data_IF_317853152258
#
_entry.id   IF_317853152258
#
_cell.length_a   1.000
_cell.length_b   1.000
_cell.length_c   1.000
_cell.angle_alpha   90.00
_cell.angle_beta   90.00
_cell.angle_gamma   90.00
#
_symmetry.space_group_name_H-M   'P 1'
#
loop_
_entity.id
_entity.type
_entity.pdbx_description
1 polymer ?
#
# COMPACT_ATOMS: atom_id res chain seq x y z
N UNK A 1 3.70 1.24 -7.00
CA UNK A 1 3.27 2.70 -6.00
C UNK A 1 2.43 3.43 -6.79
N UNK A 2 2.95 4.01 -8.19
CA UNK A 2 2.18 5.16 -9.07
C UNK A 2 0.61 4.87 -8.88
N UNK A 3 -0.42 5.06 -8.05
CA UNK A 3 -1.48 5.15 -8.33
C UNK A 3 -2.57 5.03 -9.66
N UNK A 4 -1.91 6.10 -10.56
CA UNK A 4 -2.21 6.19 -12.08
C UNK A 4 -2.12 4.98 -12.84
N UNK A 5 -1.27 4.10 -12.55
CA UNK A 5 -0.80 2.86 -13.49
C UNK A 5 -1.50 1.62 -12.91
N UNK A 6 -2.15 2.03 -11.53
CA UNK A 6 -2.85 0.83 -10.96
C UNK A 6 -4.66 0.31 -11.35
N UNK A 7 -4.95 -0.34 -11.97
CA UNK A 7 -6.30 -0.76 -12.03
C UNK A 7 -6.60 -2.49 -11.65
N UNK A 8 -8.10 -2.41 -11.38
CA UNK A 8 -8.67 -3.60 -10.90
C UNK A 8 -9.06 -3.96 -12.06
N UNK A 9 -8.84 -5.29 -12.80
CA UNK A 9 -9.23 -6.09 -13.70
C UNK A 9 -10.66 -6.65 -13.46
N UNK A 10 -10.94 -7.58 -12.31
CA UNK A 10 -11.67 -8.31 -12.44
C UNK A 10 -11.98 -8.17 -10.52
N UNK A 11 -13.24 -8.67 -10.05
CA UNK A 11 -13.59 -8.70 -8.49
C UNK A 11 -13.66 -7.82 -7.88
N UNK A 12 -13.61 -6.38 -9.02
CA UNK A 12 -13.82 -5.15 -8.40
C UNK A 12 -15.42 -5.17 -6.90
N UNK A 13 -16.10 -5.72 -7.49
CA UNK A 13 -17.20 -5.86 -6.57
C UNK A 13 -17.02 -6.64 -5.02
N UNK A 14 -16.01 -7.48 -5.12
CA UNK A 14 -15.85 -8.24 -3.68
C UNK A 14 -14.56 -7.11 -2.93
N UNK A 15 -14.12 -6.05 -3.36
CA UNK A 15 -13.21 -5.27 -3.20
C UNK A 15 -14.03 -4.14 -1.78
N UNK A 16 -13.43 -4.27 -0.58
CA UNK A 16 -14.15 -3.18 0.44
C UNK A 16 -13.03 -2.60 1.20
N UNK A 17 -13.54 -1.39 1.65
CA UNK A 17 -12.67 -0.47 2.45
C UNK A 17 -12.79 -1.07 3.92
N UNK A 18 -11.14 -0.70 4.43
CA UNK A 18 -11.41 -1.42 5.93
C UNK A 18 -10.51 -0.65 6.47
N UNK A 19 -10.83 0.30 7.54
CA UNK A 19 -10.33 1.06 8.74
C UNK A 19 -9.66 0.88 10.08
N UNK A 20 -9.14 1.00 11.14
CA UNK A 20 -9.10 0.28 12.00
C UNK A 20 -9.55 1.32 13.09
N UNK A 21 -9.92 2.47 12.56
CA UNK A 21 -10.69 3.28 13.49
C UNK A 21 -11.47 4.42 12.14
N UNK A 22 -12.23 5.24 12.69
CA UNK A 22 -12.84 6.05 12.00
C UNK A 22 -12.03 7.14 11.40
N UNK A 23 -11.17 7.47 12.11
CA UNK A 23 -10.37 8.42 11.92
C UNK A 23 -8.77 8.32 11.34
N UNK A 24 -9.21 6.54 11.21
CA UNK A 24 -7.39 6.64 10.35
C UNK A 24 -7.16 7.25 9.20
N UNK A 25 -5.73 7.39 9.18
CA UNK A 25 -5.33 8.38 8.17
C UNK A 25 -4.76 7.68 7.12
N UNK A 26 -5.43 6.24 7.13
CA UNK A 26 -4.91 5.17 6.10
C UNK A 26 -6.13 3.70 6.18
N UNK A 27 -6.35 3.44 4.93
CA UNK A 27 -7.61 2.46 4.68
C UNK A 27 -6.64 1.47 4.10
N UNK A 28 -7.29 -0.08 4.39
CA UNK A 28 -6.95 -1.11 3.76
C UNK A 28 -7.97 -1.17 2.72
N UNK A 29 -7.71 -1.72 1.50
CA UNK A 29 -8.44 -2.43 0.80
C UNK A 29 -8.31 -3.87 0.53
N UNK A 30 -9.87 -4.73 1.00
CA UNK A 30 -9.53 -6.23 1.19
C UNK A 30 -10.56 -6.75 0.10
N UNK A 31 -10.16 -7.98 0.04
CA UNK A 31 -11.18 -8.81 -0.99
C UNK A 31 -12.13 -9.46 0.10
N UNK A 32 -13.51 -9.01 0.05
CA UNK A 32 -14.16 -9.95 1.39
C UNK A 32 -14.47 -11.33 1.03
N UNK A 33 -14.35 -12.06 -0.14
CA UNK A 33 -14.57 -13.62 -0.15
C UNK A 33 -13.61 -14.55 0.48
N UNK A 34 -12.51 -13.04 1.18
CA UNK A 34 -11.54 -14.94 1.67
C UNK A 34 -10.49 -13.81 2.31
N UNK A 35 -10.80 -12.50 2.75
CA UNK A 35 -10.14 -11.56 3.42
C UNK A 35 -8.62 -11.10 3.06
N UNK A 36 -8.38 -11.60 1.80
CA UNK A 36 -6.82 -11.30 1.60
C UNK A 36 -6.73 -9.40 0.65
N UNK A 37 -5.36 -9.39 1.77
CA UNK A 37 -5.33 -7.67 1.69
C UNK A 37 -5.04 -7.22 0.30
N UNK A 38 -5.09 -6.03 -0.21
CA UNK A 38 -4.85 -6.05 -1.65
C UNK A 38 -4.08 -4.69 -1.89
N UNK A 39 -4.44 -3.57 -0.90
CA UNK A 39 -3.30 -2.24 -0.73
C UNK A 39 -4.05 -1.76 0.41
N UNK A 40 -2.87 -0.57 0.70
CA UNK A 40 -3.02 0.34 1.99
C UNK A 40 -2.97 1.73 0.91
N UNK A 41 -3.68 2.64 1.64
CA UNK A 41 -3.95 3.63 0.89
C UNK A 41 -3.80 4.95 2.02
N UNK A 42 -3.08 5.71 1.81
CA UNK A 42 -3.23 6.91 2.69
C UNK A 42 -4.13 8.12 1.80
N UNK A 43 -5.23 8.59 3.07
CA UNK A 43 -6.33 9.50 3.05
C UNK A 43 -5.58 10.80 1.99
N UNK A 44 -6.19 10.84 0.39
CA UNK A 44 -5.29 12.05 0.08
C UNK A 44 -3.77 11.55 -0.55
N UNK A 45 -3.53 10.29 -0.56
CA UNK A 45 -2.11 10.30 -0.98
C UNK A 45 -1.90 9.49 -2.32
N UNK A 46 -1.05 10.12 -3.44
CA UNK A 46 -1.04 9.91 -4.95
C UNK A 46 -0.42 8.52 -4.74
N UNK A 47 -0.11 7.68 -4.15
CA UNK A 47 0.48 6.09 -4.51
C UNK A 47 -0.26 4.65 -3.91
N UNK A 48 0.03 3.82 -3.58
CA UNK A 48 -0.33 2.44 -3.47
C UNK A 48 0.43 2.15 -2.76
N UNK A 49 0.21 1.42 -1.74
CA UNK A 49 1.08 0.50 -0.80
C UNK A 49 0.63 -0.60 -0.72
N UNK A 50 1.10 -1.77 -2.26
CA UNK A 50 -0.01 -2.89 -2.60
C UNK A 50 1.02 -4.24 -1.93
N UNK A 51 0.50 -5.06 -1.56
CA UNK A 51 1.20 -6.52 -0.71
C UNK A 51 1.49 -7.27 -1.82
N UNK A 52 2.94 -7.46 -1.38
CA UNK A 52 4.27 -8.09 -2.13
C UNK A 52 3.66 -9.47 -2.58
N UNK A 53 2.92 -10.20 -1.50
CA UNK A 53 2.81 -11.27 -1.58
C UNK A 53 1.75 -11.87 -2.39
N UNK A 54 0.95 -10.85 -3.19
CA UNK A 54 0.31 -11.24 -4.33
C UNK A 54 0.58 -11.13 -5.91
N UNK A 55 1.97 -10.94 -5.83
CA UNK A 55 3.31 -11.80 -6.45
C UNK A 55 4.19 -13.31 -6.52
N UNK A 56 3.84 -13.99 -7.63
CA UNK A 56 4.84 -15.18 -7.47
C UNK A 56 5.75 -14.79 -7.02
N UNK A 57 6.78 -15.37 -6.56
CA UNK A 57 8.06 -15.04 -5.89
C UNK A 57 9.19 -14.76 -7.06
N UNK A 58 8.99 -15.57 -8.16
CA UNK A 58 9.95 -14.86 -9.09
C UNK A 58 9.59 -13.79 -9.53
N UNK A 59 8.80 -12.88 -9.47
CA UNK A 59 7.66 -11.80 -10.13
C UNK A 59 8.21 -10.46 -9.29
N UNK A 60 7.65 -11.05 -7.69
CA UNK A 60 7.93 -9.75 -6.56
C UNK A 60 9.32 -9.22 -6.81
N UNK A 61 8.62 -7.69 -6.75
CA UNK A 61 10.00 -6.88 -6.65
C UNK A 61 11.06 -7.25 -5.30
N UNK A 62 12.40 -7.31 -5.63
CA UNK A 62 13.55 -7.26 -4.24
C UNK A 62 12.99 -6.49 -3.20
N UNK A 63 13.17 -6.83 -1.93
CA UNK A 63 12.78 -5.89 -0.89
C UNK A 63 13.88 -4.66 -1.28
N UNK A 64 13.90 -3.73 -0.94
CA UNK A 64 15.26 -2.96 -0.79
C UNK A 64 15.19 -2.29 0.41
N UNK A 65 13.77 -2.40 1.63
CA UNK A 65 14.43 -1.89 2.91
C UNK A 65 13.12 -2.33 3.97
N UNK A 66 12.86 -2.30 5.07
CA UNK A 66 11.73 -2.28 5.99
C UNK A 66 11.77 -1.23 7.09
N UNK A 67 10.18 -0.58 6.79
CA UNK A 67 9.58 0.67 7.38
C UNK A 67 8.88 0.13 8.71
N UNK A 68 8.98 1.26 9.50
CA UNK A 68 7.79 0.89 10.68
C UNK A 68 8.41 0.07 11.89
N UNK A 69 9.02 -0.68 11.62
CA UNK A 69 9.78 -2.02 12.54
C UNK A 69 10.89 -1.63 14.04
N UNK A 70 10.41 -0.58 14.36
CA UNK A 70 11.15 -0.18 16.05
C UNK A 70 10.36 -0.99 17.07
N UNK A 71 9.31 -1.62 16.74
CA UNK A 71 8.80 -2.65 17.88
C UNK A 71 9.44 -4.11 17.22
N UNK A 72 10.25 -4.33 16.54
CA UNK A 72 10.40 -5.94 16.38
C UNK A 72 12.57 -5.57 16.51
N UNK A 73 12.22 -6.97 17.37
CA UNK A 73 14.19 -7.10 17.49
C UNK A 73 14.72 -8.19 17.00
N UNK A 74 13.62 -9.23 16.15
CA UNK A 74 14.10 -10.33 15.45
C UNK A 74 14.11 -9.89 13.86
N UNK A 75 14.45 -9.05 13.23
CA UNK A 75 14.56 -8.88 11.80
C UNK A 75 15.95 -9.34 10.97
N UNK A 76 16.32 -9.52 9.83
CA UNK A 76 16.90 -10.10 9.30
C UNK A 76 18.20 -9.35 8.71
N UNK A 77 18.78 -8.91 8.60
CA UNK A 77 20.11 -7.76 8.63
C UNK A 77 20.25 -7.40 6.84
N UNK A 78 19.68 -8.23 5.50
CA UNK A 78 19.51 -8.82 4.22
C UNK A 78 19.27 -7.10 3.79
N UNK A 79 18.45 -6.39 4.20
CA UNK A 79 18.23 -4.60 3.62
C UNK A 79 17.77 -4.08 4.89
N UNK A 80 17.74 -2.49 5.21
CA UNK A 80 17.91 -1.52 5.86
C UNK A 80 16.41 -1.67 6.85
N UNK A 81 16.51 -1.86 8.03
CA UNK A 81 15.81 -2.21 8.83
C UNK A 81 15.45 -0.80 9.61
N UNK A 82 14.48 0.12 9.88
CA UNK A 82 14.30 1.15 9.77
C UNK A 82 12.91 1.90 10.88
N UNK A 83 12.89 1.98 11.82
CA UNK A 83 12.07 2.70 12.99
C UNK A 83 11.53 3.62 11.95
N UNK A 84 11.28 4.53 11.31
CA UNK A 84 10.54 5.21 10.45
C UNK A 84 10.64 4.87 8.69
N UNK A 85 10.23 5.78 7.95
CA UNK A 85 9.83 6.06 6.71
C UNK A 85 11.54 7.04 5.81
N UNK A 86 12.70 6.82 5.26
CA UNK A 86 13.91 7.60 4.78
C UNK A 86 13.49 8.75 4.52
N UNK A 87 14.19 9.83 4.23
CA UNK A 87 14.20 10.90 3.39
C UNK A 87 14.48 10.25 1.82
N UNK A 88 14.76 9.19 1.58
CA UNK A 88 15.26 8.27 -0.12
C UNK A 88 13.68 7.87 -0.21
N UNK A 89 13.01 7.27 0.51
CA UNK A 89 11.88 6.72 0.58
C UNK A 89 10.52 7.90 0.07
N UNK A 90 10.81 8.99 0.80
CA UNK A 90 10.06 10.16 0.68
C UNK A 90 10.04 11.01 -0.96
N UNK A 91 11.02 11.04 -1.11
CA UNK A 91 12.13 11.27 -2.38
C UNK A 91 11.50 10.67 -3.24
N UNK A 92 11.67 9.91 -3.24
CA UNK A 92 10.90 8.19 -4.38
C UNK A 92 9.55 8.64 -4.86
N UNK A 93 8.64 9.00 -3.83
CA UNK A 93 7.08 9.01 -3.82
C UNK A 93 6.75 10.23 -4.32
N UNK A 94 7.74 11.36 -3.93
CA UNK A 94 7.92 13.26 -4.57
C UNK A 94 8.21 13.35 -5.88
N UNK A 95 9.03 12.30 -6.63
CA UNK A 95 9.24 12.19 -8.13
C UNK A 95 8.51 11.45 -8.69
N UNK A 96 7.74 10.90 -8.04
CA UNK A 96 6.45 9.63 -8.28
C UNK A 96 5.31 10.47 -8.70
N UNK A 97 5.28 11.77 -7.67
CA UNK A 97 3.74 12.84 -7.54
C UNK A 97 4.22 13.92 -9.00
N UNK A 98 5.17 14.09 -9.14
CA UNK A 98 5.96 14.96 -9.91
C UNK A 98 5.86 13.95 -11.72
N UNK A 99 6.13 12.97 -11.59
CA UNK A 99 6.02 12.18 -13.09
C UNK A 99 4.34 11.71 -13.16
N UNK A 100 3.24 12.11 -12.19
CA UNK A 100 1.69 12.07 -12.26
C UNK A 100 1.21 13.46 -12.88
N UNK A 101 1.73 14.41 -12.87
CA UNK A 101 1.66 15.86 -13.17
C UNK A 101 0.58 16.43 -11.59
N UNK A 102 1.19 15.81 -10.39
CA UNK A 102 0.78 16.13 -9.29
C UNK A 102 -0.71 16.04 -8.85
N UNK A 103 -1.17 14.85 -9.87
CA UNK A 103 -2.35 14.25 -9.56
C UNK A 103 -2.56 13.25 -8.50
N UNK A 104 -3.89 13.22 -7.59
CA UNK A 104 -4.12 12.02 -6.80
C UNK A 104 -5.45 11.47 -7.13
N UNK A 105 -5.13 10.49 -8.01
CA UNK A 105 -6.17 9.36 -8.29
C UNK A 105 -6.80 8.95 -7.27
N UNK A 106 -8.33 8.73 -7.41
CA UNK A 106 -9.20 7.93 -6.16
C UNK A 106 -9.11 6.37 -7.00
N UNK A 107 -9.68 5.93 -6.05
CA UNK A 107 -10.25 4.66 -5.77
C UNK A 107 -10.85 4.47 -5.38
N UNK A 108 -12.30 3.55 -5.51
CA UNK A 108 -13.28 3.13 -5.75
C UNK A 108 -13.70 2.10 -5.25
N UNK A 109 -14.49 1.64 -4.33
CA UNK A 109 -14.48 0.30 -3.66
C UNK A 109 -16.07 0.10 -3.50
N UNK A 110 -16.44 -1.29 -3.28
CA UNK A 110 -17.92 -1.36 -2.77
C UNK A 110 -18.30 -1.61 -1.53
N UNK A 111 -18.21 -0.01 -0.57
CA UNK A 111 -18.47 0.21 0.50
C UNK A 111 -17.84 -0.44 1.24
N UNK A 112 -17.73 -0.71 2.75
CA UNK A 112 -16.67 -0.77 4.37
C UNK A 112 -16.82 -2.22 4.36
N UNK A 113 -15.82 -3.17 4.71
CA UNK A 113 -15.92 -3.82 5.78
C UNK A 113 -15.97 -3.75 7.34
N UNK A 114 -16.98 -4.36 7.47
CA UNK A 114 -17.40 -4.46 9.42
C UNK A 114 -16.64 -5.91 9.84
N UNK A 115 -15.48 -5.78 10.37
CA UNK A 115 -15.47 -6.60 11.26
C UNK A 115 -16.42 -7.08 12.46
#
# INVERSE_FOLDING_TARGET
>A
HRKDRVTVTAGKDMLKSFRLSEDSGTRRVVASCCNTPIFLELKGGHWLSIYGALWPENKRPALEMRTMVGSRDDLPNDVPNLKTHSLGFYGRLFGAWIKMGFKTPKVEVNGEWHV
#
